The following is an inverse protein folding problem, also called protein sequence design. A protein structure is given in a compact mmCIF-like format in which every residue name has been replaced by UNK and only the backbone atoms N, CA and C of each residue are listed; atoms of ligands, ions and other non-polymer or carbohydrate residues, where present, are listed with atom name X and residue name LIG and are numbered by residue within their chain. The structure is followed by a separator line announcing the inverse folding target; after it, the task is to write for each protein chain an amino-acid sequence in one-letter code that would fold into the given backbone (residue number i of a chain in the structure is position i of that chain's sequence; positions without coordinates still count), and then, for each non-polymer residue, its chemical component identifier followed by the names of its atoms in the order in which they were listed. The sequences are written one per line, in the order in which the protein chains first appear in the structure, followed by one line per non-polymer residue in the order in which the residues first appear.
data_IF_850921901448
#
_entry.id   IF_850921901448
#
_cell.length_a   1.000
_cell.length_b   1.000
_cell.length_c   1.000
_cell.angle_alpha   90.00
_cell.angle_beta   90.00
_cell.angle_gamma   90.00
#
_symmetry.space_group_name_H-M   'P 1'
#
loop_
_entity.id
_entity.type
_entity.pdbx_description
1 polymer ?
#
# COMPACT_ATOMS: atom_id res chain seq x y z
N UNK A 1 -20.43 0.97 -5.92
CA UNK A 1 -20.44 2.09 -6.91
C UNK A 1 -19.26 2.12 -7.70
N UNK A 2 -19.43 2.43 -8.22
CA UNK A 2 -18.13 3.16 -9.28
C UNK A 2 -17.37 4.81 -8.99
N UNK A 3 -16.83 4.50 -8.07
CA UNK A 3 -16.20 6.13 -7.75
C UNK A 3 -15.28 6.13 -8.36
N UNK A 4 -15.45 7.70 -9.12
CA UNK A 4 -14.33 8.17 -10.23
C UNK A 4 -13.97 9.39 -9.86
N UNK A 5 -12.48 9.04 -9.12
CA UNK A 5 -11.94 10.59 -9.29
C UNK A 5 -12.62 11.86 -10.02
N UNK A 6 -12.48 13.06 -9.83
CA UNK A 6 -12.00 14.08 -10.65
C UNK A 6 -10.63 14.19 -11.34
N UNK A 7 -10.58 14.61 -12.62
CA UNK A 7 -9.46 14.87 -12.88
C UNK A 7 -8.63 15.93 -12.15
N UNK A 8 -7.32 15.67 -12.17
CA UNK A 8 -6.10 16.34 -11.59
C UNK A 8 -6.11 17.86 -12.53
N UNK A 9 -6.12 18.60 -12.03
CA UNK A 9 -5.92 19.89 -12.44
C UNK A 9 -4.02 20.45 -13.04
N UNK A 10 -3.66 20.93 -14.21
CA UNK A 10 -2.36 21.43 -14.24
C UNK A 10 -2.00 22.13 -13.13
N UNK A 11 -2.34 23.34 -12.65
CA UNK A 11 -2.74 24.11 -11.80
C UNK A 11 -2.36 23.58 -10.25
N UNK A 12 -3.46 22.48 -9.85
CA UNK A 12 -2.75 21.78 -8.89
C UNK A 12 -1.59 20.95 -8.50
N UNK A 13 -0.50 20.50 -10.04
CA UNK A 13 0.28 19.55 -10.07
C UNK A 13 1.82 21.31 -10.01
N UNK A 14 1.21 22.38 -10.35
CA UNK A 14 2.23 23.14 -10.22
C UNK A 14 2.14 23.88 -8.97
N UNK A 15 1.22 23.96 -7.80
CA UNK A 15 1.15 24.25 -6.64
C UNK A 15 1.72 23.43 -6.12
N UNK A 16 1.31 21.80 -6.09
CA UNK A 16 2.14 20.63 -5.56
C UNK A 16 3.43 20.98 -5.70
N UNK A 17 4.10 21.70 -6.90
CA UNK A 17 5.74 21.38 -7.15
C UNK A 17 6.19 22.18 -6.73
N UNK A 18 5.65 23.77 -6.02
CA UNK A 18 6.15 24.55 -5.40
C UNK A 18 6.30 24.61 -4.03
N UNK A 19 5.64 23.44 -3.47
CA UNK A 19 5.42 23.01 -2.08
C UNK A 19 4.70 23.42 -1.35
N UNK A 20 3.24 23.91 -2.14
CA UNK A 20 1.89 24.58 -1.19
C UNK A 20 1.39 23.49 -0.97
N UNK A 21 1.54 23.21 0.65
CA UNK A 21 0.47 22.19 1.07
C UNK A 21 -1.07 21.87 0.85
N UNK A 22 -1.97 23.06 0.94
CA UNK A 22 -3.30 23.24 0.37
C UNK A 22 -3.73 22.43 -0.99
N UNK A 23 -2.77 22.25 -1.58
CA UNK A 23 -2.70 21.94 -3.13
C UNK A 23 -2.41 20.20 -3.06
N UNK A 24 -1.67 19.82 -2.31
CA UNK A 24 -1.50 18.45 -1.83
C UNK A 24 -2.68 17.86 -1.22
N UNK A 25 -3.17 18.39 -0.05
CA UNK A 25 -4.54 18.50 0.72
C UNK A 25 -6.07 18.75 0.04
N UNK A 26 -5.60 19.24 -1.43
CA UNK A 26 -6.98 19.11 -2.21
C UNK A 26 -7.32 17.75 -2.90
N UNK A 27 -6.05 17.74 -3.68
CA UNK A 27 -5.27 16.54 -3.87
C UNK A 27 -5.50 14.97 -3.43
N UNK A 28 -5.16 15.15 -2.27
CA UNK A 28 -5.54 14.27 -1.25
C UNK A 28 -7.43 13.93 -1.41
N UNK A 29 -8.32 15.14 -0.68
CA UNK A 29 -9.31 14.70 -1.03
C UNK A 29 -10.42 14.03 -2.22
N UNK A 30 -9.71 14.60 -3.42
CA UNK A 30 -10.26 14.25 -4.47
C UNK A 30 -10.04 13.28 -4.80
N UNK A 31 -8.75 12.70 -4.40
CA UNK A 31 -8.53 10.80 -4.69
C UNK A 31 -8.82 9.97 -3.91
N UNK A 32 -9.14 9.84 -2.68
CA UNK A 32 -8.82 9.44 -1.12
C UNK A 32 -9.47 8.25 -1.34
N UNK A 33 -11.29 8.46 -1.76
CA UNK A 33 -12.40 7.49 -1.86
C UNK A 33 -11.86 6.64 -3.08
N UNK A 34 -11.43 6.81 -4.01
CA UNK A 34 -10.74 6.04 -5.46
C UNK A 34 -10.09 5.33 -5.32
N UNK A 35 -8.87 5.45 -4.61
CA UNK A 35 -7.32 5.39 -4.31
C UNK A 35 -7.55 4.26 -3.28
N UNK A 36 -8.30 4.44 -1.76
CA UNK A 36 -9.20 3.76 -0.63
C UNK A 36 -9.70 2.37 -1.39
N UNK A 37 -10.80 2.60 -2.57
CA UNK A 37 -11.70 1.69 -3.22
C UNK A 37 -10.39 0.94 -3.93
N UNK A 38 -9.76 1.17 -4.62
CA UNK A 38 -8.88 0.45 -5.35
C UNK A 38 -8.00 -0.73 -4.22
N UNK A 39 -7.29 -0.04 -2.94
CA UNK A 39 -6.38 -0.69 -2.23
C UNK A 39 -7.48 -1.54 -1.77
N UNK A 40 -8.47 -1.11 -1.04
CA UNK A 40 -9.02 -2.18 -0.16
C UNK A 40 -9.72 -3.38 -1.41
N UNK A 41 -9.61 -3.89 -2.83
CA UNK A 41 -9.67 -4.65 -3.85
C UNK A 41 -8.90 -5.61 -3.51
N UNK A 42 -7.21 -5.23 -3.30
CA UNK A 42 -6.25 -6.11 -2.99
C UNK A 42 -6.54 -6.19 -1.51
N UNK A 43 -6.25 -5.76 -0.80
CA UNK A 43 -6.08 -5.76 0.32
C UNK A 43 -7.08 -6.67 1.43
N UNK A 44 -8.48 -6.21 1.28
CA UNK A 44 -9.77 -6.75 2.38
C UNK A 44 -9.70 -6.02 3.22
N UNK A 45 -9.20 -4.98 3.49
CA UNK A 45 -8.67 -4.51 4.62
C UNK A 45 -9.27 -2.69 4.58
N UNK A 46 -10.04 -1.92 5.38
CA UNK A 46 -10.72 -0.62 5.06
C UNK A 46 -9.53 0.37 5.93
N UNK A 47 -8.49 0.07 6.88
CA UNK A 47 -7.79 0.44 7.78
C UNK A 47 -6.23 0.16 6.86
N UNK A 48 -5.83 -1.06 6.65
CA UNK A 48 -4.73 -1.49 5.69
C UNK A 48 -4.89 -0.27 4.40
N UNK A 49 -6.08 -0.12 3.84
CA UNK A 49 -6.24 0.84 2.64
C UNK A 49 -6.18 2.32 2.85
N UNK A 50 -6.44 2.86 3.41
CA UNK A 50 -6.66 4.02 3.82
C UNK A 50 -4.52 4.46 4.25
N UNK A 51 -4.53 3.37 5.40
CA UNK A 51 -2.71 3.84 5.21
C UNK A 51 -1.77 3.57 4.05
N UNK A 52 -2.24 2.72 3.06
CA UNK A 52 -1.68 2.39 1.84
C UNK A 52 -1.80 4.17 1.02
N UNK A 53 -2.93 4.73 1.05
CA UNK A 53 -2.85 6.03 0.24
C UNK A 53 -2.37 6.79 1.01
N UNK A 54 -2.41 6.95 2.50
CA UNK A 54 -1.37 8.06 2.89
C UNK A 54 -0.26 8.22 2.68
N UNK A 55 0.62 6.79 3.02
CA UNK A 55 1.90 6.23 2.50
C UNK A 55 2.21 6.81 1.31
N UNK A 56 1.19 6.89 -0.37
CA UNK A 56 0.92 6.99 -1.52
C UNK A 56 1.40 8.48 -0.86
N UNK A 57 0.21 9.33 -0.83
CA UNK A 57 0.50 10.53 -0.94
C UNK A 57 1.75 11.64 -0.21
N UNK A 58 2.31 10.92 1.14
CA UNK A 58 3.28 11.16 1.93
C UNK A 58 4.82 11.02 0.44
N UNK A 59 5.14 9.92 0.13
CA UNK A 59 6.11 9.57 -1.11
C UNK A 59 5.74 10.74 -1.96
N UNK A 60 4.38 11.14 -3.12
CA UNK A 60 3.78 12.22 -3.88
C UNK A 60 4.60 13.37 -3.02
N UNK A 61 4.59 14.01 -1.51
CA UNK A 61 5.10 15.20 -0.94
C UNK A 61 6.45 15.16 -1.55
N UNK A 62 7.53 14.05 -0.98
CA UNK A 62 8.61 13.89 -1.09
C UNK A 62 9.49 14.32 -2.41
N UNK A 63 8.36 13.47 -3.75
CA UNK A 63 9.11 13.45 -4.73
C UNK A 63 8.34 14.43 -5.77
N UNK A 64 7.52 15.28 -5.35
CA UNK A 64 6.65 16.39 -5.77
C UNK A 64 7.53 17.33 -6.90
N UNK A 65 9.06 17.40 -6.71
CA UNK A 65 9.31 18.33 -7.92
C UNK A 65 9.64 17.96 -9.23
N UNK A 66 9.41 16.16 -9.22
CA UNK A 66 9.93 15.44 -10.61
C UNK A 66 8.36 15.44 -11.23
N UNK A 67 7.65 15.35 -10.87
CA UNK A 67 6.34 15.68 -11.42
C UNK A 67 5.74 16.91 -11.92
N UNK A 68 5.61 16.16 -13.61
CA UNK A 68 5.41 17.45 -14.56
C UNK A 68 4.25 18.07 -14.64
N UNK A 69 3.44 16.91 -15.12
CA UNK A 69 1.96 16.71 -15.40
C UNK A 69 0.88 16.22 -14.46
N UNK A 70 -0.30 16.04 -14.94
CA UNK A 70 -1.55 15.78 -13.97
C UNK A 70 -1.23 13.98 -14.44
N UNK A 71 -1.47 13.70 -15.60
CA UNK A 71 -1.17 12.43 -15.78
C UNK A 71 -0.03 11.58 -15.65
N UNK A 72 1.27 12.43 -15.07
CA UNK A 72 2.23 11.53 -14.38
C UNK A 72 2.30 11.55 -12.58
N UNK A 73 1.58 12.75 -12.26
CA UNK A 73 0.98 12.55 -11.28
C UNK A 73 -0.28 10.82 -10.54
N UNK A 74 -1.24 11.28 -11.68
CA UNK A 74 -2.48 10.20 -11.11
C UNK A 74 -1.62 9.06 -11.33
N UNK A 75 -0.86 8.21 -12.88
CA UNK A 75 0.24 7.16 -12.51
C UNK A 75 0.95 6.98 -11.40
N UNK A 76 1.67 7.95 -11.08
CA UNK A 76 2.44 7.92 -9.76
C UNK A 76 1.30 7.10 -8.72
N UNK A 77 0.14 8.03 -8.48
CA UNK A 77 -0.18 7.79 -7.44
C UNK A 77 -0.93 6.58 -7.28
N UNK A 78 -1.59 5.85 -8.39
CA UNK A 78 -2.48 4.32 -8.82
C UNK A 78 -1.38 3.46 -8.75
N UNK A 79 0.22 3.76 -9.10
CA UNK A 79 1.18 2.78 -9.49
C UNK A 79 1.75 2.45 -7.88
N UNK A 80 1.84 3.47 -7.19
CA UNK A 80 2.13 3.46 -5.73
C UNK A 80 0.92 2.51 -5.09
N UNK A 81 -0.08 3.00 -5.16
CA UNK A 81 -0.89 2.36 -3.95
C UNK A 81 -1.26 1.01 -4.35
N UNK A 82 -1.12 0.78 -5.70
CA UNK A 82 -0.82 -0.75 -5.94
C UNK A 82 0.31 -1.95 -5.70
N UNK A 83 1.44 -1.86 -5.56
CA UNK A 83 2.52 -1.94 -5.64
C UNK A 83 3.10 -2.11 -4.15
N UNK A 84 1.85 -1.11 -3.20
CA UNK A 84 2.46 -1.30 -2.35
C UNK A 84 1.21 -1.82 -1.56
N UNK A 85 0.30 -2.14 -1.85
CA UNK A 85 -0.99 -3.00 -1.60
C UNK A 85 -0.64 -4.61 -1.99
N UNK A 86 -0.02 -4.82 -3.15
CA UNK A 86 0.05 -5.76 -3.46
C UNK A 86 1.74 -6.47 -2.38
N UNK A 87 2.23 -5.84 -2.40
CA UNK A 87 3.38 -6.02 -1.26
C UNK A 87 2.93 -6.24 0.03
N UNK A 88 2.01 -5.53 0.76
CA UNK A 88 1.75 -5.76 1.76
C UNK A 88 0.73 -7.63 2.27
N UNK A 89 -0.03 -7.47 0.76
CA UNK A 89 -0.25 -8.58 0.84
C UNK A 89 0.58 -9.73 0.52
N UNK A 90 1.02 -9.74 -0.19
CA UNK A 90 2.60 -10.98 -0.40
C UNK A 90 3.35 -10.96 1.27
N UNK A 91 3.60 -10.22 2.06
CA UNK A 91 4.23 -9.98 2.93
C UNK A 91 2.67 -10.82 3.94
N UNK A 92 1.59 -10.56 4.06
CA UNK A 92 0.78 -11.24 4.75
C UNK A 92 0.45 -13.21 4.45
N UNK A 93 0.46 -13.17 3.53
CA UNK A 93 0.93 -14.60 2.83
C UNK A 93 1.56 -15.31 3.53
N UNK A 94 3.06 -14.73 3.54
CA UNK A 94 4.26 -15.29 3.52
C UNK A 94 3.75 -15.56 5.27
N UNK A 95 3.92 -14.70 5.94
CA UNK A 95 3.55 -14.97 7.46
C UNK A 95 2.78 -16.11 7.63
N UNK A 96 1.63 -15.82 7.12
CA UNK A 96 0.47 -17.11 7.10
C UNK A 96 1.36 -18.60 7.11
N UNK A 97 2.05 -18.82 5.59
CA UNK A 97 2.95 -19.72 5.70
C UNK A 97 3.81 -20.42 6.23
N UNK A 98 4.59 -19.04 7.13
CA UNK A 98 5.27 -19.30 8.36
C UNK A 98 4.87 -19.86 9.69
N UNK A 99 4.11 -19.82 10.16
CA UNK A 99 2.77 -20.05 11.09
C UNK A 99 2.57 -21.29 10.96
N UNK A 100 1.95 -22.02 9.77
CA UNK A 100 1.25 -23.32 9.62
C UNK A 100 2.66 -24.19 9.26
N UNK A 101 3.59 -23.72 9.00
CA UNK A 101 4.84 -24.76 8.68
C UNK A 101 5.69 -25.14 10.09
N UNK A 102 5.41 -23.90 11.03
CA UNK A 102 6.61 -23.40 12.20
C UNK A 102 6.05 -24.79 13.51
N UNK A 103 4.36 -25.11 13.45
CA UNK A 103 4.06 -25.25 14.29
C UNK A 103 4.01 -27.15 13.89
N UNK A 104 4.51 -27.63 13.14
CA UNK A 104 4.77 -28.77 12.46
C UNK A 104 5.82 -29.75 13.11
N UNK A 105 6.87 -29.12 13.61
CA UNK A 105 8.02 -29.36 14.16
C UNK A 105 8.91 -29.74 15.71
N UNK A 106 7.71 -29.26 16.43
CA UNK A 106 7.76 -29.57 18.00
C UNK A 106 7.00 -30.51 18.67
N UNK A 107 6.85 -31.74 17.95
CA UNK A 107 6.44 -33.01 18.69
C UNK A 107 6.65 -34.46 18.49
N UNK A 108 8.26 -34.63 18.51
CA UNK A 108 8.47 -36.00 18.31
C UNK A 108 9.40 -36.48 19.12
N UNK A 109 9.22 -36.57 21.05
CA UNK A 109 9.87 -37.06 21.31
C UNK A 109 9.24 -38.36 21.90
N UNK A 110 10.57 -39.24 21.18
CA UNK A 110 10.45 -41.15 21.77
C UNK A 110 11.60 -41.58 21.47
N UNK A 111 12.38 -41.28 23.21
CA UNK A 111 12.62 -42.39 24.12
C UNK A 111 14.21 -43.10 23.15
N UNK A 112 15.51 -43.18 23.67
CA UNK A 112 16.75 -43.56 23.99
C UNK A 112 16.12 -45.20 24.56
N UNK A 113 16.89 -45.92 23.45
CA UNK A 113 17.29 -47.40 24.39
C UNK A 113 18.63 -47.61 24.37
N UNK A 114 19.15 -47.74 25.53
CA UNK A 114 20.35 -48.26 25.43
C UNK A 114 20.49 -49.61 25.51
N UNK A 115 21.52 -50.06 24.33
CA UNK A 115 21.49 -51.60 24.75
C UNK A 115 22.92 -51.99 25.87
N UNK A 116 22.61 -52.39 26.23
CA UNK A 116 23.70 -53.49 27.48
C UNK A 116 23.67 -54.99 27.16
N UNK A 117 24.95 -54.88 26.87
CA UNK A 117 25.84 -56.68 26.78
C UNK A 117 26.93 -56.19 26.24
#
# INVERSE_FOLDING_TARGET
MSVTSPPIDPEAVAALRRGEESALERLFRDQYDTLTAEAKTVLGDDTLAALTVERAFMRTWKERERMQTPTELATFLHQTVHETAVQKQSRRAGLHHLDVHGHAHTSAGHVRERPTV
#
